data_IF_235788872255
#
_entry.id   IF_235788872255
#
_cell.length_a   1.000
_cell.length_b   1.000
_cell.length_c   1.000
_cell.angle_alpha   90.00
_cell.angle_beta   90.00
_cell.angle_gamma   90.00
#
_symmetry.space_group_name_H-M   'P 1'
#
loop_
_entity.id
_entity.type
_entity.pdbx_description
1 polymer ?
#
# COMPACT_ATOMS: atom_id res chain seq x y z
N UNK A 1 -22.84 -18.24 4.61
CA UNK A 1 -21.76 -17.20 4.69
C UNK A 1 -20.69 -17.81 5.01
N UNK A 2 -19.08 -17.42 4.36
CA UNK A 2 -18.15 -18.33 4.67
C UNK A 2 -17.40 -17.61 5.83
N UNK A 3 -16.97 -17.31 7.23
CA UNK A 3 -16.65 -16.71 8.09
C UNK A 3 -15.04 -17.52 7.90
N UNK A 4 -14.64 -18.50 7.64
CA UNK A 4 -13.24 -19.34 7.56
C UNK A 4 -12.54 -18.52 6.55
N UNK A 5 -13.29 -17.92 5.64
CA UNK A 5 -12.28 -17.36 4.25
C UNK A 5 -12.80 -16.10 4.13
N UNK A 6 -13.33 -14.94 5.60
CA UNK A 6 -12.78 -13.82 6.16
C UNK A 6 -10.99 -13.86 5.89
N UNK A 7 -10.40 -12.90 5.04
CA UNK A 7 -8.88 -12.30 5.45
C UNK A 7 -8.90 -12.42 6.62
N UNK A 8 -7.49 -12.21 7.11
CA UNK A 8 -7.10 -11.70 8.35
C UNK A 8 -7.28 -10.35 7.71
N UNK A 9 -8.14 -9.02 8.71
CA UNK A 9 -7.12 -7.79 8.32
C UNK A 9 -6.65 -7.58 9.65
N UNK A 10 -5.48 -6.74 9.28
CA UNK A 10 -5.00 -6.46 10.69
C UNK A 10 -5.37 -5.14 10.98
N UNK A 11 -4.41 -4.63 12.39
CA UNK A 11 -5.09 -3.74 13.30
C UNK A 11 -4.38 -2.56 12.31
N UNK A 12 -3.38 -2.53 11.97
CA UNK A 12 -2.98 -1.31 10.69
C UNK A 12 -3.67 -0.78 9.37
N UNK A 13 -4.45 -2.16 8.72
CA UNK A 13 -5.51 -1.73 7.75
C UNK A 13 -6.48 -1.29 8.26
N UNK A 14 -7.03 -1.24 9.66
CA UNK A 14 -7.94 -0.45 10.16
C UNK A 14 -7.42 1.08 10.75
N UNK A 15 -6.46 0.98 10.93
CA UNK A 15 -6.08 2.74 11.39
C UNK A 15 -5.95 3.64 10.10
N UNK A 16 -5.20 2.60 9.10
CA UNK A 16 -5.46 3.27 7.75
C UNK A 16 -6.65 4.01 7.27
N UNK A 17 -7.35 2.59 7.42
CA UNK A 17 -8.64 2.96 6.86
C UNK A 17 -9.10 4.22 7.43
N UNK A 18 -9.29 4.72 8.89
CA UNK A 18 -10.12 5.50 9.17
C UNK A 18 -9.10 7.04 9.28
N UNK A 19 -7.86 6.71 9.00
CA UNK A 19 -6.96 7.61 8.88
C UNK A 19 -7.22 8.43 7.45
N UNK A 20 -7.80 7.44 6.27
CA UNK A 20 -8.39 8.20 5.11
C UNK A 20 -9.45 8.91 5.02
N UNK A 21 -10.19 8.01 5.89
CA UNK A 21 -11.60 8.89 6.20
C UNK A 21 -11.76 9.91 7.08
N UNK A 22 -11.09 10.42 8.20
CA UNK A 22 -10.28 11.22 9.06
C UNK A 22 -9.67 12.60 7.93
N UNK A 23 -9.31 12.21 7.31
CA UNK A 23 -8.72 12.90 6.13
C UNK A 23 -9.10 12.96 5.11
N UNK A 24 -10.52 13.40 4.84
CA UNK A 24 -11.43 13.06 4.12
C UNK A 24 -10.88 12.97 2.37
N UNK A 25 -10.46 11.50 2.44
CA UNK A 25 -9.40 11.17 1.20
C UNK A 25 -10.66 10.12 0.48
N UNK A 26 -11.47 10.72 -0.80
CA UNK A 26 -12.36 9.88 -1.25
C UNK A 26 -12.17 8.95 -2.14
N UNK A 27 -12.63 8.20 -2.23
CA UNK A 27 -12.60 7.33 -3.51
C UNK A 27 -12.07 6.01 -3.57
N UNK A 28 -11.49 5.57 -2.18
CA UNK A 28 -10.62 4.77 -1.61
C UNK A 28 -11.60 3.30 -1.45
N UNK A 29 -11.67 2.27 -2.04
CA UNK A 29 -11.81 0.88 -1.29
C UNK A 29 -11.23 -0.23 -1.18
N UNK A 30 -11.27 -1.14 -0.32
CA UNK A 30 -10.58 -1.83 0.18
C UNK A 30 -10.96 -3.28 -0.71
N UNK A 31 -9.73 -4.03 -0.47
CA UNK A 31 -9.42 -5.74 -1.46
C UNK A 31 -10.13 -5.79 -2.35
N UNK A 32 -9.66 -4.66 -3.47
CA UNK A 32 -9.76 -4.50 -4.89
C UNK A 32 -9.09 -5.59 -5.36
N UNK A 33 -9.85 -6.18 -6.35
CA UNK A 33 -9.57 -7.52 -7.14
C UNK A 33 -8.82 -6.56 -8.93
N UNK A 34 -7.97 -6.40 -9.11
CA UNK A 34 -7.14 -5.59 -9.94
C UNK A 34 -7.11 -6.02 -11.50
N UNK A 35 -6.02 -7.70 -11.44
CA UNK A 35 -6.33 -8.62 -12.44
C UNK A 35 -7.35 -9.41 -12.66
N UNK A 36 -7.12 -9.01 -14.05
CA UNK A 36 -8.34 -10.28 -15.32
C UNK A 36 -8.25 -11.68 -15.03
N UNK A 37 -6.91 -11.59 -14.50
CA UNK A 37 -6.81 -13.21 -14.46
C UNK A 37 -6.35 -13.71 -13.12
N UNK A 38 -5.48 -13.33 -12.38
CA UNK A 38 -4.96 -13.41 -10.90
C UNK A 38 -5.78 -12.96 -10.13
N UNK A 39 -5.98 -13.82 -8.93
CA UNK A 39 -6.76 -13.53 -7.49
C UNK A 39 -6.09 -12.53 -6.77
N UNK A 40 -5.24 -11.95 -7.43
CA UNK A 40 -4.62 -10.41 -6.34
C UNK A 40 -5.64 -9.53 -6.28
N UNK A 41 -5.02 -8.88 -5.29
CA UNK A 41 -5.82 -7.58 -4.26
C UNK A 41 -5.09 -6.51 -3.61
N UNK A 42 -5.60 -5.64 -3.53
CA UNK A 42 -5.12 -4.24 -3.11
C UNK A 42 -5.68 -4.50 -1.56
N UNK A 43 -5.06 -4.18 -0.93
CA UNK A 43 -5.39 -3.63 0.73
C UNK A 43 -6.18 -2.46 0.34
N UNK A 44 -5.96 -1.32 -0.38
CA UNK A 44 -6.60 -0.12 -0.68
C UNK A 44 -6.28 0.19 -1.61
N UNK A 45 -7.80 0.69 -2.51
CA UNK A 45 -6.93 0.98 -4.06
C UNK A 45 -8.41 1.95 -4.57
N UNK A 46 -7.70 3.40 -5.44
CA UNK A 46 -8.55 4.43 -5.35
C UNK A 46 -8.03 4.02 -7.73
N UNK A 47 -9.71 4.01 -7.83
CA UNK A 47 -9.42 3.40 -9.36
C UNK A 47 -9.58 4.49 -10.09
N UNK A 48 -9.94 6.00 -9.82
CA UNK A 48 -9.78 6.96 -10.27
C UNK A 48 -9.08 7.74 -10.83
N UNK A 49 -7.80 7.23 -9.77
CA UNK A 49 -6.52 7.57 -9.34
C UNK A 49 -5.53 7.02 -10.14
N UNK A 50 -5.89 5.36 -10.09
CA UNK A 50 -5.34 4.34 -10.39
C UNK A 50 -3.90 3.78 -9.75
N UNK A 51 -4.12 4.21 -8.26
CA UNK A 51 -3.03 4.24 -7.38
C UNK A 51 -3.76 3.09 -6.32
N UNK A 52 -2.64 2.60 -5.41
CA UNK A 52 -3.03 1.31 -4.62
C UNK A 52 -2.02 1.43 -3.69
N UNK A 53 -1.87 0.48 -2.48
CA UNK A 53 -1.52 0.71 -0.75
C UNK A 53 -1.58 -1.04 -0.91
N UNK A 54 -0.56 -1.40 -0.12
CA UNK A 54 -0.33 -2.46 0.57
C UNK A 54 0.37 -2.08 1.22
N UNK A 55 -0.15 -2.92 2.51
CA UNK A 55 0.43 -3.02 3.92
C UNK A 55 1.30 -4.02 4.17
N UNK A 56 2.51 -4.36 3.92
CA UNK A 56 3.31 -5.43 3.61
C UNK A 56 3.05 -5.63 5.72
N UNK A 57 2.73 -6.67 6.16
CA UNK A 57 2.84 -6.93 7.25
C UNK A 57 3.46 -7.51 7.89
N UNK A 58 4.04 -6.67 9.00
CA UNK A 58 5.16 -6.54 9.68
C UNK A 58 5.90 -7.50 10.24
N UNK A 59 5.77 -8.66 10.02
CA UNK A 59 6.84 -9.70 10.62
C UNK A 59 8.08 -9.97 10.11
N UNK A 60 9.22 -8.95 9.95
CA UNK A 60 10.45 -8.64 9.66
C UNK A 60 11.09 -10.26 10.52
N UNK A 61 11.07 -11.44 10.31
CA UNK A 61 12.16 -12.30 10.63
C UNK A 61 12.96 -12.99 9.29
N UNK A 62 13.94 -13.33 10.05
CA UNK A 62 14.93 -13.95 8.75
C UNK A 62 14.07 -15.36 8.71
N UNK A 63 13.36 -15.90 9.53
CA UNK A 63 12.95 -17.33 9.45
C UNK A 63 12.00 -17.14 8.32
N UNK A 64 11.00 -15.94 7.97
CA UNK A 64 10.26 -15.81 7.37
C UNK A 64 10.46 -15.28 5.92
N UNK A 65 11.19 -14.54 6.03
CA UNK A 65 12.22 -14.15 4.83
C UNK A 65 12.61 -15.37 3.98
N UNK A 66 13.12 -16.56 5.01
CA UNK A 66 13.91 -17.43 4.62
C UNK A 66 12.70 -18.74 3.68
N UNK A 67 11.74 -18.43 4.50
CA UNK A 67 10.09 -19.32 4.01
C UNK A 67 9.50 -18.51 2.40
N UNK A 68 10.01 -17.08 2.80
CA UNK A 68 9.18 -16.66 1.54
C UNK A 68 10.16 -16.56 0.26
N UNK A 69 11.04 -16.89 0.11
CA UNK A 69 12.18 -16.92 -0.78
C UNK A 69 11.86 -17.53 -1.80
N UNK A 70 10.99 -18.62 -2.01
CA UNK A 70 10.63 -19.07 -3.09
C UNK A 70 9.31 -18.79 -3.80
N UNK A 71 8.48 -19.07 -3.96
CA UNK A 71 6.90 -19.00 -4.94
C UNK A 71 5.84 -17.82 -4.04
N UNK A 72 6.03 -17.60 -2.64
CA UNK A 72 5.20 -17.04 -1.97
C UNK A 72 6.23 -15.28 -2.32
N UNK A 73 7.26 -14.77 -2.79
CA UNK A 73 8.28 -13.77 -2.93
C UNK A 73 7.80 -13.48 -4.21
N UNK A 74 7.89 -14.60 -5.06
CA UNK A 74 7.91 -14.52 -6.43
C UNK A 74 6.90 -13.93 -6.48
N UNK A 75 5.61 -14.54 -6.26
CA UNK A 75 4.56 -14.55 -6.55
C UNK A 75 3.81 -12.53 -6.13
N UNK A 76 4.49 -11.99 -4.67
CA UNK A 76 3.99 -10.80 -4.24
C UNK A 76 4.88 -9.77 -5.36
N UNK A 77 6.54 -10.44 -6.08
CA UNK A 77 6.84 -9.36 -7.06
C UNK A 77 5.92 -9.07 -8.59
N UNK A 78 5.24 -10.18 -9.23
CA UNK A 78 4.74 -10.56 -10.14
C UNK A 78 3.55 -9.25 -10.28
N UNK A 79 2.88 -9.34 -8.51
CA UNK A 79 1.52 -8.83 -8.91
C UNK A 79 2.20 -7.41 -9.14
N UNK A 80 3.10 -6.58 -7.92
CA UNK A 80 3.44 -5.06 -7.47
C UNK A 80 3.80 -5.05 -9.55
N UNK A 81 4.46 -5.77 -9.83
CA UNK A 81 4.92 -5.62 -11.29
C UNK A 81 3.56 -5.67 -12.32
N UNK A 82 3.00 -6.30 -12.15
CA UNK A 82 1.90 -6.70 -13.09
C UNK A 82 0.91 -5.21 -12.89
N UNK A 83 1.00 -4.59 -11.24
CA UNK A 83 -0.14 -3.55 -11.19
C UNK A 83 0.55 -2.64 -11.84
N UNK A 84 2.00 -2.43 -12.10
CA UNK A 84 2.71 -1.18 -11.98
C UNK A 84 2.48 -0.66 -14.06
N UNK A 85 2.57 -2.26 -14.53
CA UNK A 85 2.59 -2.10 -15.72
C UNK A 85 1.11 -1.82 -16.52
N UNK A 86 -0.19 -2.18 -15.69
CA UNK A 86 -1.32 -2.07 -16.00
C UNK A 86 -1.64 -0.41 -15.62
N UNK A 87 -0.56 0.28 -14.83
CA UNK A 87 -0.93 1.87 -15.14
C UNK A 87 -1.10 1.82 -13.38
N UNK A 88 -1.37 1.27 -12.44
CA UNK A 88 -1.37 1.53 -11.24
C UNK A 88 -0.24 2.10 -10.53
N UNK A 89 -0.10 3.05 -9.52
CA UNK A 89 0.92 3.82 -8.47
C UNK A 89 0.99 3.04 -7.38
N UNK A 90 1.96 2.07 -6.88
CA UNK A 90 1.43 1.03 -5.84
C UNK A 90 2.42 1.17 -4.47
N UNK A 91 1.67 1.92 -3.25
CA UNK A 91 2.32 2.54 -2.45
C UNK A 91 2.97 1.28 -1.49
N UNK A 92 3.54 0.99 -1.26
CA UNK A 92 3.91 -0.11 0.17
C UNK A 92 4.38 0.35 1.37
N UNK A 93 3.86 -0.02 2.55
CA UNK A 93 4.56 0.41 3.78
C UNK A 93 4.45 -0.46 4.93
N UNK A 94 5.17 -0.70 5.76
CA UNK A 94 5.23 -1.79 7.05
C UNK A 94 4.26 -1.01 7.96
N UNK A 95 3.96 -1.84 8.82
CA UNK A 95 2.88 -1.97 9.54
C UNK A 95 2.98 -0.57 10.66
N UNK A 96 4.24 -0.34 10.98
CA UNK A 96 5.04 0.80 11.79
C UNK A 96 4.43 1.90 10.78
N UNK A 97 5.04 1.94 9.88
CA UNK A 97 4.67 3.43 9.15
C UNK A 97 3.45 3.44 9.12
N UNK A 98 2.21 2.89 9.14
CA UNK A 98 1.09 3.34 9.56
C UNK A 98 1.12 4.21 10.71
N UNK A 99 1.73 3.29 12.23
CA UNK A 99 1.43 3.98 13.33
C UNK A 99 1.76 4.97 13.75
N UNK A 100 3.34 5.46 12.75
CA UNK A 100 4.20 6.88 12.81
C UNK A 100 3.60 7.80 11.67
N UNK A 101 2.39 7.78 10.92
CA UNK A 101 1.71 8.36 10.07
C UNK A 101 2.73 8.78 8.92
N UNK A 102 3.74 8.00 8.89
CA UNK A 102 4.43 7.73 7.56
C UNK A 102 3.21 7.51 6.45
N UNK A 103 2.30 6.40 6.62
CA UNK A 103 2.14 6.10 5.85
C UNK A 103 0.77 7.54 5.16
N UNK A 104 0.17 7.49 6.01
CA UNK A 104 -1.11 8.67 5.66
C UNK A 104 -0.27 9.63 5.13
N UNK A 105 1.04 10.52 5.54
CA UNK A 105 1.52 11.38 4.98
C UNK A 105 2.10 10.95 3.50
N UNK A 106 2.02 10.11 3.02
CA UNK A 106 2.78 9.92 1.63
C UNK A 106 1.47 9.84 0.46
N UNK A 107 0.64 9.16 0.89
CA UNK A 107 -0.57 8.88 0.83
C UNK A 107 -0.72 10.48 0.46
N UNK A 108 -1.15 11.04 0.92
CA UNK A 108 -1.83 12.50 0.72
C UNK A 108 -0.87 12.91 -0.34
N UNK A 109 0.16 12.71 -0.29
CA UNK A 109 1.23 13.53 -1.18
C UNK A 109 1.21 12.67 -2.65
N UNK A 110 0.66 11.51 -2.61
CA UNK A 110 0.44 10.91 -3.67
C UNK A 110 -0.97 11.70 -4.67
N UNK A 111 -1.29 11.22 -3.88
CA UNK A 111 -2.73 12.00 -4.10
C UNK A 111 -2.54 13.78 -4.68
N UNK A 112 -1.80 14.55 -4.15
CA UNK A 112 -1.78 15.62 -4.71
C UNK A 112 -0.64 15.64 -5.89
N UNK A 113 0.40 14.80 -5.73
CA UNK A 113 0.87 14.76 -6.85
C UNK A 113 0.02 14.16 -8.27
N UNK A 114 -0.81 13.18 -8.06
CA UNK A 114 -1.40 12.36 -9.00
C UNK A 114 -2.08 13.35 -9.39
N UNK A 115 -2.91 14.48 -8.92
CA UNK A 115 -3.71 15.53 -9.90
C UNK A 115 -2.93 16.51 -10.12
N UNK A 116 -2.16 16.44 -10.22
CA UNK A 116 -1.18 17.54 -11.32
C UNK A 116 -0.30 18.63 -10.05
N UNK A 117 0.21 17.80 -9.16
CA UNK A 117 0.76 19.03 -7.74
C UNK A 117 2.01 18.45 -8.29
N UNK A 118 2.88 19.53 -7.98
CA UNK A 118 4.41 19.38 -7.88
C UNK A 118 4.83 18.53 -6.86
N UNK A 119 6.23 17.73 -7.17
CA UNK A 119 6.47 16.72 -6.26
C UNK A 119 7.69 17.85 -4.87
N UNK A 120 7.12 17.36 -3.77
CA UNK A 120 7.81 18.41 -3.09
C UNK A 120 8.50 17.47 -2.28
N UNK A 121 10.03 18.24 -2.93
CA UNK A 121 11.04 17.36 -2.28
C UNK A 121 12.10 18.31 -1.05
N UNK A 122 11.42 19.36 -0.75
CA UNK A 122 12.19 20.56 0.02
C UNK A 122 11.58 19.59 1.97
N UNK A 123 10.69 18.88 2.27
CA UNK A 123 10.15 18.48 3.15
C UNK A 123 11.57 17.00 3.46
N UNK A 124 12.56 17.36 2.70
CA UNK A 124 13.96 16.47 2.97
C UNK A 124 15.28 16.54 3.61
N UNK A 125 14.87 18.02 3.41
CA UNK A 125 16.30 19.32 3.73
C UNK A 125 16.77 18.68 4.76
N UNK A 126 16.21 18.39 5.66
CA UNK A 126 17.20 17.34 7.24
C UNK A 126 17.01 16.09 7.01
N UNK A 127 17.30 15.51 5.87
CA UNK A 127 17.62 13.98 5.88
C UNK A 127 18.79 14.26 5.92
N UNK A 128 19.13 12.84 6.76
CA UNK A 128 21.12 12.98 6.85
C UNK A 128 21.80 12.25 5.50
N UNK A 129 20.81 11.78 5.09
CA UNK A 129 21.10 11.35 3.62
C UNK A 129 21.64 12.26 2.54
N UNK A 130 20.99 13.11 2.90
CA UNK A 130 21.51 13.92 1.42
C UNK A 130 22.43 15.13 2.17
N UNK A 131 23.26 15.87 1.75
CA UNK A 131 24.60 16.10 1.85
C UNK A 131 24.53 17.51 0.91
#
# INVERSE_FOLDING_TARGET
MSVGKARFISAAEEVLASQIEENGLDGWVRELKFHPDRRWRFDFANQALMMAVEINGGTWSPRKMRHNYGEGYRNDLEKINEAQLMGWIVLQFTTDQVYDNTAITDLARAIYIRRGGNYVYAVRSENPYTD
#
